data_IF_231669139436
#
_entry.id   IF_231669139436
#
_cell.length_a   1.000
_cell.length_b   1.000
_cell.length_c   1.000
_cell.angle_alpha   90.00
_cell.angle_beta   90.00
_cell.angle_gamma   90.00
#
_symmetry.space_group_name_H-M   'P 1'
#
loop_
_entity.id
_entity.type
_entity.pdbx_description
1 polymer ?
#
# COMPACT_ATOMS: atom_id res chain seq x y z
N UNK A 1 -41.43 -30.23 -24.61
CA UNK A 1 -40.12 -29.31 -25.47
C UNK A 1 -39.48 -28.22 -24.37
N UNK A 2 -40.18 -27.72 -23.37
CA UNK A 2 -39.81 -26.24 -22.54
C UNK A 2 -38.97 -27.53 -21.15
N UNK A 3 -39.16 -28.32 -20.65
CA UNK A 3 -38.36 -29.12 -19.40
C UNK A 3 -37.10 -29.94 -19.82
N UNK A 4 -36.90 -30.13 -20.99
CA UNK A 4 -35.73 -30.69 -21.70
C UNK A 4 -34.34 -29.78 -21.76
N UNK A 5 -34.98 -28.30 -21.96
CA UNK A 5 -34.24 -27.26 -22.08
C UNK A 5 -33.80 -26.59 -21.03
N UNK A 6 -34.15 -26.84 -19.96
CA UNK A 6 -33.94 -26.63 -18.18
C UNK A 6 -32.99 -27.28 -17.84
N UNK A 7 -33.52 -28.58 -17.89
CA UNK A 7 -32.56 -29.59 -17.84
C UNK A 7 -31.05 -29.76 -17.89
N UNK A 8 -31.36 -29.64 -19.87
CA UNK A 8 -29.64 -29.27 -20.34
C UNK A 8 -28.81 -28.14 -19.62
N UNK A 9 -29.45 -27.02 -19.51
CA UNK A 9 -28.69 -25.59 -19.04
C UNK A 9 -28.25 -26.01 -17.59
N UNK A 10 -29.01 -26.65 -16.77
CA UNK A 10 -28.65 -27.14 -15.15
C UNK A 10 -27.55 -27.89 -15.09
N UNK A 11 -27.38 -28.95 -16.45
CA UNK A 11 -26.21 -30.16 -16.43
C UNK A 11 -24.55 -29.34 -16.83
N UNK A 12 -24.95 -28.41 -17.97
CA UNK A 12 -24.18 -27.46 -18.75
C UNK A 12 -23.21 -26.54 -17.62
N UNK A 13 -23.87 -25.94 -16.33
CA UNK A 13 -23.55 -25.29 -15.21
C UNK A 13 -22.56 -26.03 -14.46
N UNK A 14 -22.83 -27.57 -13.55
CA UNK A 14 -22.41 -28.29 -12.91
C UNK A 14 -21.15 -28.84 -13.77
N UNK A 15 -21.21 -29.10 -14.45
CA UNK A 15 -20.26 -29.81 -15.86
C UNK A 15 -19.05 -28.88 -15.72
N UNK A 16 -19.22 -26.91 -16.07
CA UNK A 16 -18.31 -26.40 -16.04
C UNK A 16 -17.89 -25.71 -14.78
N UNK A 17 -18.14 -25.80 -13.77
CA UNK A 17 -18.10 -25.75 -12.00
C UNK A 17 -16.78 -26.79 -11.97
N UNK A 18 -17.40 -28.24 -12.20
CA UNK A 18 -16.07 -29.37 -11.64
C UNK A 18 -15.08 -29.16 -12.99
N UNK A 19 -15.13 -28.58 -14.02
CA UNK A 19 -13.96 -28.41 -14.47
C UNK A 19 -13.16 -27.54 -14.35
N UNK A 20 -13.64 -26.46 -13.58
CA UNK A 20 -12.80 -25.27 -12.95
C UNK A 20 -12.19 -25.76 -11.46
N UNK A 21 -13.18 -26.67 -10.92
CA UNK A 21 -12.53 -27.06 -9.35
C UNK A 21 -11.37 -27.25 -9.54
N UNK A 22 -11.35 -28.69 -10.54
CA UNK A 22 -9.99 -29.94 -10.90
C UNK A 22 -9.10 -29.25 -11.29
N UNK A 23 -9.37 -28.11 -12.31
CA UNK A 23 -8.23 -27.41 -12.98
C UNK A 23 -7.49 -26.59 -11.57
N UNK A 24 -8.24 -25.65 -10.80
CA UNK A 24 -7.40 -25.09 -9.74
C UNK A 24 -6.71 -25.86 -8.68
N UNK A 25 -6.92 -27.28 -8.58
CA UNK A 25 -6.15 -27.85 -7.40
C UNK A 25 -5.10 -28.39 -8.25
N UNK A 26 -3.84 -28.15 -9.44
CA UNK A 26 -3.25 -29.17 -9.97
C UNK A 26 -1.68 -28.41 -9.93
N UNK A 27 -1.47 -27.06 -10.25
CA UNK A 27 -0.27 -26.48 -9.77
C UNK A 27 0.21 -25.17 -9.10
N UNK A 28 0.48 -25.70 -7.42
CA UNK A 28 1.48 -24.97 -6.48
C UNK A 28 2.97 -25.58 -7.00
N UNK A 29 3.31 -25.99 -7.54
CA UNK A 29 4.99 -26.64 -7.35
C UNK A 29 5.62 -25.51 -7.61
N UNK A 30 5.79 -24.63 -5.94
CA UNK A 30 6.71 -23.67 -6.01
C UNK A 30 8.12 -24.36 -5.72
N UNK A 31 8.83 -24.18 -6.30
CA UNK A 31 10.42 -24.45 -6.60
C UNK A 31 11.24 -23.57 -5.32
N UNK A 32 11.12 -24.16 -4.20
CA UNK A 32 12.00 -23.29 -3.04
C UNK A 32 13.62 -23.18 -3.96
N UNK A 33 14.33 -21.92 -4.01
CA UNK A 33 15.76 -22.10 -3.88
C UNK A 33 16.58 -22.63 -3.01
N UNK A 34 17.17 -23.35 -2.59
CA UNK A 34 18.01 -23.21 -1.25
C UNK A 34 19.04 -22.58 -1.36
N UNK A 35 19.53 -21.58 -0.70
CA UNK A 35 21.21 -21.34 -0.32
C UNK A 35 21.00 -21.51 0.88
N UNK A 36 21.94 -22.19 1.15
CA UNK A 36 22.95 -22.30 2.19
C UNK A 36 24.73 -22.19 1.52
N UNK A 37 24.94 -20.36 2.62
CA UNK A 37 25.98 -20.99 2.78
C UNK A 37 26.42 -19.64 3.65
N UNK A 38 26.93 -20.88 4.66
CA UNK A 38 27.41 -20.04 6.49
C UNK A 38 28.92 -19.50 6.03
N UNK A 39 29.37 -18.33 6.32
CA UNK A 39 30.38 -18.15 7.20
C UNK A 39 30.63 -16.73 7.39
N UNK A 40 30.42 -16.38 8.94
CA UNK A 40 31.16 -15.80 9.61
C UNK A 40 32.87 -16.40 10.43
N UNK A 41 33.49 -15.47 11.19
CA UNK A 41 33.88 -14.01 10.80
C UNK A 41 35.19 -13.96 11.11
N UNK A 42 35.76 -12.63 10.97
CA UNK A 42 37.30 -11.91 11.16
C UNK A 42 36.89 -10.71 12.10
N UNK A 43 37.35 -11.09 13.34
CA UNK A 43 37.66 -9.95 13.96
C UNK A 43 39.22 -10.01 13.61
N UNK A 44 39.58 -8.01 13.96
CA UNK A 44 40.73 -7.28 13.70
C UNK A 44 40.51 -6.41 14.69
N UNK A 45 40.76 -6.39 15.61
CA UNK A 45 40.68 -5.14 16.65
C UNK A 45 42.52 -4.22 16.48
N UNK A 46 42.50 -3.68 17.32
CA UNK A 46 42.55 -2.10 17.52
C UNK A 46 43.90 -1.79 17.32
N UNK A 47 44.01 -0.02 16.92
CA UNK A 47 45.33 0.80 16.67
C UNK A 47 45.00 2.46 16.86
N UNK A 48 45.52 1.97 18.38
CA UNK A 48 45.93 3.34 19.29
C UNK A 48 47.24 4.06 18.38
N UNK A 49 47.87 4.96 18.26
CA UNK A 49 47.98 6.61 18.95
C UNK A 49 48.25 7.28 17.73
N UNK A 50 47.73 8.91 17.84
CA UNK A 50 48.80 9.87 18.94
C UNK A 50 47.89 11.13 18.65
N UNK A 51 47.94 11.89 19.78
CA UNK A 51 47.55 12.75 19.51
C UNK A 51 48.44 14.36 19.76
N UNK A 52 48.09 15.79 18.51
CA UNK A 52 47.85 16.67 19.47
C UNK A 52 48.39 17.86 18.37
N UNK A 53 47.97 19.25 18.82
CA UNK A 53 46.72 20.01 19.22
C UNK A 53 45.96 20.99 18.61
N UNK A 54 44.84 21.65 18.66
CA UNK A 54 44.30 22.53 19.05
C UNK A 54 44.51 23.45 17.76
N UNK A 55 43.31 24.06 16.77
CA UNK A 55 42.74 24.97 16.70
C UNK A 55 41.26 25.76 16.69
N UNK A 56 40.63 26.09 17.56
CA UNK A 56 39.20 26.58 16.98
C UNK A 56 38.79 28.45 17.27
N UNK A 57 37.92 28.91 16.93
CA UNK A 57 36.87 28.28 16.17
C UNK A 57 36.77 29.47 14.66
N UNK A 58 36.18 29.44 13.61
CA UNK A 58 35.64 30.28 13.06
C UNK A 58 33.95 29.56 12.76
N UNK A 59 32.87 30.12 13.54
CA UNK A 59 31.53 29.97 12.89
C UNK A 59 31.57 30.66 11.05
N UNK A 60 31.16 29.91 10.38
CA UNK A 60 30.42 30.25 8.99
C UNK A 60 29.31 28.72 9.29
N UNK A 61 28.77 28.12 9.52
CA UNK A 61 28.63 26.61 9.37
C UNK A 61 26.88 27.08 8.88
N UNK A 62 26.94 27.38 7.64
CA UNK A 62 25.49 27.41 6.56
C UNK A 62 25.19 26.07 5.93
N UNK A 63 24.86 25.60 7.23
CA UNK A 63 24.08 24.52 7.51
C UNK A 63 23.04 23.92 6.10
N UNK A 64 23.70 23.84 5.16
CA UNK A 64 23.17 23.49 3.69
C UNK A 64 22.42 21.96 4.08
N UNK A 65 20.71 22.48 4.02
CA UNK A 65 19.88 21.86 4.12
C UNK A 65 20.19 20.68 2.61
N UNK A 66 19.76 19.55 2.94
CA UNK A 66 19.90 17.96 2.22
C UNK A 66 18.54 18.93 1.42
N UNK A 67 18.57 19.08 0.05
CA UNK A 67 18.04 19.02 -0.81
C UNK A 67 17.10 17.94 -0.94
N UNK A 68 16.10 17.32 -0.35
CA UNK A 68 15.26 16.44 -0.56
C UNK A 68 14.71 16.37 -2.21
N UNK A 69 15.29 15.34 -3.09
CA UNK A 69 14.36 15.72 -4.42
C UNK A 69 12.80 14.74 -4.13
N UNK A 70 11.94 15.63 -4.02
CA UNK A 70 10.73 15.44 -3.60
C UNK A 70 10.15 14.72 -5.68
N UNK A 71 9.70 13.40 -6.03
CA UNK A 71 9.55 13.09 -6.93
C UNK A 71 7.76 13.38 -6.85
N UNK A 72 7.04 13.96 -7.77
CA UNK A 72 5.68 14.26 -7.82
C UNK A 72 5.42 13.42 -9.37
N UNK A 73 4.17 12.31 -8.80
CA UNK A 73 3.37 11.24 -9.75
C UNK A 73 1.63 11.85 -9.63
N UNK A 74 1.45 12.18 -11.15
CA UNK A 74 0.18 12.31 -11.50
C UNK A 74 -0.41 11.02 -11.65
N UNK A 75 -1.73 10.83 -11.14
CA UNK A 75 -2.67 9.46 -11.56
C UNK A 75 -3.93 9.64 -11.57
N UNK A 76 -4.69 8.93 -11.93
CA UNK A 76 -6.39 8.66 -11.74
C UNK A 76 -6.79 9.50 -12.84
N UNK A 77 -8.16 9.57 -12.79
CA UNK A 77 -8.80 10.40 -13.88
C UNK A 77 -9.88 8.98 -15.09
N UNK A 78 -10.03 7.95 -14.19
CA UNK A 78 -10.74 6.68 -14.80
C UNK A 78 -12.10 6.71 -13.83
N UNK A 79 -13.25 6.56 -14.87
CA UNK A 79 -14.43 6.21 -14.36
C UNK A 79 -15.16 7.64 -13.59
N UNK A 80 -15.43 7.23 -12.09
CA UNK A 80 -15.67 7.96 -11.03
C UNK A 80 -14.26 8.74 -10.58
N UNK A 81 -13.47 8.59 -10.47
CA UNK A 81 -12.54 8.94 -9.54
C UNK A 81 -11.19 10.00 -10.28
N UNK A 82 -11.39 11.15 -9.94
CA UNK A 82 -10.57 12.26 -9.91
C UNK A 82 -9.02 12.01 -10.42
N UNK A 83 -8.53 12.71 -10.99
CA UNK A 83 -6.92 13.27 -11.20
C UNK A 83 -6.57 12.93 -9.69
N UNK A 84 -5.42 12.69 -9.57
CA UNK A 84 -4.39 13.30 -8.52
C UNK A 84 -3.10 13.38 -8.54
N UNK A 85 -2.86 13.90 -7.81
CA UNK A 85 -1.03 14.12 -7.39
C UNK A 85 -0.68 13.76 -6.32
N UNK A 86 0.48 13.22 -6.07
CA UNK A 86 1.10 12.52 -4.60
C UNK A 86 2.95 12.52 -4.87
N UNK A 87 3.30 13.18 -4.03
CA UNK A 87 5.05 13.02 -3.52
C UNK A 87 5.42 12.18 -2.79
N UNK A 88 6.34 11.54 -3.43
CA UNK A 88 7.59 10.49 -2.72
C UNK A 88 8.53 10.99 -2.15
N UNK A 89 8.44 10.38 -0.71
CA UNK A 89 9.39 11.12 0.39
C UNK A 89 10.92 10.85 0.31
N UNK A 90 11.54 10.11 -1.06
CA UNK A 90 12.13 9.55 -0.67
C UNK A 90 13.04 8.66 -2.35
N UNK A 91 14.36 9.09 -2.60
CA UNK A 91 14.71 8.57 -3.88
C UNK A 91 14.39 6.88 -4.40
N UNK A 92 14.18 6.41 -3.40
CA UNK A 92 13.93 5.16 -2.49
C UNK A 92 13.01 4.23 -3.61
N UNK A 93 11.14 5.33 -3.37
CA UNK A 93 9.98 5.14 -4.03
C UNK A 93 10.12 4.59 -5.45
N UNK A 94 9.63 3.66 -5.94
CA UNK A 94 9.12 3.83 -8.04
C UNK A 94 8.27 4.04 -7.65
N UNK A 95 7.53 4.27 -9.11
CA UNK A 95 6.35 4.69 -9.45
C UNK A 95 6.15 3.86 -10.78
N UNK A 96 4.77 3.14 -10.59
CA UNK A 96 4.25 2.21 -11.76
C UNK A 96 2.75 2.52 -12.12
N UNK A 97 2.52 2.76 -12.81
CA UNK A 97 1.30 2.69 -13.49
C UNK A 97 0.88 1.99 -14.82
N UNK A 98 -0.29 1.01 -14.25
CA UNK A 98 -0.79 -0.18 -14.94
C UNK A 98 -2.78 0.44 -15.47
N UNK A 99 -2.83 0.53 -16.89
CA UNK A 99 -4.30 0.71 -16.77
C UNK A 99 -5.18 -1.14 -17.63
N UNK A 100 -6.20 -1.20 -17.24
CA UNK A 100 -6.36 -2.30 -17.78
C UNK A 100 -7.83 -2.01 -19.01
N UNK A 101 -8.34 -2.62 -19.84
CA UNK A 101 -9.00 -2.69 -20.76
C UNK A 101 -10.64 -2.17 -20.17
N UNK A 102 -11.08 -2.14 -18.90
CA UNK A 102 -12.08 -1.59 -18.36
C UNK A 102 -12.31 -0.37 -17.85
N UNK A 103 -10.85 0.40 -18.31
CA UNK A 103 -11.21 1.70 -17.37
C UNK A 103 -10.98 1.85 -16.15
N UNK A 104 -10.20 0.39 -15.74
CA UNK A 104 -9.33 0.94 -14.64
C UNK A 104 -7.93 1.12 -14.70
N UNK A 105 -7.46 1.99 -13.48
CA UNK A 105 -5.98 2.29 -13.15
C UNK A 105 -5.39 1.58 -12.09
N UNK A 106 -4.71 1.40 -11.56
CA UNK A 106 -3.38 0.88 -10.80
C UNK A 106 -1.84 1.92 -10.66
N UNK A 107 -2.20 2.61 -9.68
CA UNK A 107 -0.62 3.01 -9.28
C UNK A 107 -0.02 2.11 -8.09
N UNK A 108 1.09 1.51 -8.66
CA UNK A 108 1.78 1.05 -7.69
C UNK A 108 3.24 1.62 -7.52
N UNK A 109 3.44 1.72 -6.00
CA UNK A 109 4.45 2.37 -5.55
C UNK A 109 5.10 1.69 -4.46
N UNK A 110 6.88 1.45 -5.06
CA UNK A 110 7.47 0.18 -4.24
C UNK A 110 9.00 1.02 -3.69
N UNK A 111 9.41 0.37 -2.84
CA UNK A 111 10.91 0.46 -2.64
C UNK A 111 11.35 -1.37 -2.24
N UNK A 112 12.30 -2.00 -1.91
CA UNK A 112 13.29 -2.55 -1.65
C UNK A 112 12.04 -3.95 -0.45
N UNK A 113 11.45 -3.17 0.39
CA UNK A 113 10.61 -3.70 1.46
C UNK A 113 8.88 -3.30 1.39
N UNK A 114 8.69 -2.41 0.89
CA UNK A 114 7.38 -1.55 0.95
C UNK A 114 6.48 -1.73 -0.44
N UNK A 115 5.49 -1.67 -0.43
CA UNK A 115 4.60 -2.15 -1.45
C UNK A 115 2.90 -0.76 -1.31
N UNK A 116 3.35 0.05 -2.25
CA UNK A 116 1.46 0.64 -1.79
C UNK A 116 0.94 0.96 -3.32
N UNK A 117 -0.34 0.11 -3.33
CA UNK A 117 -1.37 0.61 -4.84
C UNK A 117 -2.52 1.61 -4.44
N UNK A 118 -2.46 2.18 -5.43
CA UNK A 118 -4.20 3.17 -5.35
C UNK A 118 -4.87 2.52 -6.53
N UNK A 119 -5.86 1.78 -6.80
CA UNK A 119 -6.36 1.21 -7.36
C UNK A 119 -7.99 2.20 -7.45
N UNK A 120 -7.84 2.30 -8.68
CA UNK A 120 -9.33 3.07 -9.45
C UNK A 120 -10.04 2.22 -10.48
N UNK A 121 -10.93 1.49 -9.89
CA UNK A 121 -11.87 0.61 -10.93
C UNK A 121 -13.20 0.43 -9.33
N UNK A 122 -13.95 -0.91 -10.36
CA UNK A 122 -15.07 -0.95 -9.61
C UNK A 122 -14.63 -2.06 -8.82
N UNK A 123 -14.74 -1.18 -7.13
CA UNK A 123 -14.75 -1.79 -6.13
C UNK A 123 -15.79 -2.37 -5.07
N UNK A 124 -16.00 -3.55 -4.38
CA UNK A 124 -17.29 -3.40 -3.82
C UNK A 124 -17.02 -2.32 -2.32
N UNK A 125 -17.39 -1.64 -2.18
CA UNK A 125 -17.80 -0.20 -0.90
C UNK A 125 -17.85 -1.42 0.43
N UNK A 126 -16.92 -0.65 1.39
CA UNK A 126 -16.78 -1.41 2.77
C UNK A 126 -16.71 -0.05 3.65
N UNK A 127 -17.61 -0.17 4.96
CA UNK A 127 -17.63 0.26 6.29
C UNK A 127 -16.11 -0.11 6.80
N UNK A 128 -15.36 0.87 7.28
CA UNK A 128 -14.22 0.53 8.23
C UNK A 128 -14.79 0.91 9.52
N UNK A 129 -14.79 0.08 10.70
CA UNK A 129 -15.23 0.28 12.05
C UNK A 129 -13.96 1.02 13.08
N UNK A 130 -13.90 1.49 13.84
CA UNK A 130 -12.25 1.72 14.73
C UNK A 130 -13.10 1.96 16.15
N UNK A 131 -12.34 2.09 17.18
CA UNK A 131 -12.52 1.61 18.84
C UNK A 131 -13.25 2.66 19.37
N UNK A 132 -12.87 4.19 18.49
CA UNK A 132 -13.93 5.35 18.62
C UNK A 132 -14.87 5.75 17.68
N UNK A 133 -15.49 5.11 17.25
CA UNK A 133 -16.55 5.43 16.22
C UNK A 133 -17.71 4.53 17.01
N UNK A 134 -18.91 5.49 16.48
CA UNK A 134 -20.57 4.51 16.73
C UNK A 134 -20.58 2.99 16.58
N UNK A 135 -20.58 2.65 17.14
CA UNK A 135 -20.66 0.69 16.30
C UNK A 135 -21.76 0.77 15.16
N UNK A 136 -21.67 -0.06 14.01
CA UNK A 136 -22.11 0.05 13.12
C UNK A 136 -22.69 -1.26 13.12
N UNK A 137 -23.86 -1.89 12.84
CA UNK A 137 -24.84 -2.35 12.53
C UNK A 137 -25.06 -2.71 10.86
N UNK A 138 -23.58 -3.67 10.27
CA UNK A 138 -23.87 -4.39 8.95
C UNK A 138 -22.78 -4.58 8.86
N UNK A 139 -22.40 -5.13 7.48
CA UNK A 139 -21.28 -5.33 6.77
C UNK A 139 -19.62 -4.67 7.01
N UNK A 140 -19.10 -4.79 7.60
CA UNK A 140 -18.21 -3.89 8.23
C UNK A 140 -16.48 -4.74 8.45
N UNK A 141 -15.83 -3.71 7.65
CA UNK A 141 -14.23 -4.40 8.26
C UNK A 141 -13.70 -3.26 10.16
N UNK A 142 -13.69 -4.15 10.92
CA UNK A 142 -13.66 -4.18 12.35
C UNK A 142 -11.85 -3.91 12.51
N UNK A 143 -11.27 -2.74 12.77
CA UNK A 143 -9.88 -2.28 13.43
C UNK A 143 -9.99 -1.85 14.55
N UNK A 144 -9.20 -2.93 15.25
CA UNK A 144 -8.56 -2.16 16.68
C UNK A 144 -7.67 -1.13 16.92
N UNK A 145 -6.77 -0.70 15.80
CA UNK A 145 -5.83 0.02 16.09
C UNK A 145 -5.84 0.96 14.25
N UNK A 146 -5.30 2.29 14.25
CA UNK A 146 -5.61 2.78 13.03
C UNK A 146 -4.16 3.78 13.49
N UNK A 147 -3.71 4.92 12.17
CA UNK A 147 -3.03 5.75 12.35
C UNK A 147 -4.17 6.74 11.47
N UNK A 148 -4.19 8.06 11.47
CA UNK A 148 -4.68 8.94 10.76
C UNK A 148 -3.57 9.95 10.08
N UNK A 149 -3.77 9.84 8.39
CA UNK A 149 -3.46 10.93 7.83
C UNK A 149 -4.34 12.33 7.39
N UNK A 150 -4.04 13.58 7.00
CA UNK A 150 -4.71 14.42 6.29
C UNK A 150 -3.83 14.85 4.94
N UNK A 151 -4.85 14.53 4.18
CA UNK A 151 -4.19 15.00 2.26
C UNK A 151 -3.97 16.30 2.33
N UNK A 152 -3.30 16.93 1.15
CA UNK A 152 -3.39 17.86 0.60
C UNK A 152 -4.06 19.30 1.01
N UNK A 153 -5.19 17.98 0.04
CA UNK A 153 -6.87 18.93 0.09
C UNK A 153 -7.50 18.78 1.08
N UNK A 154 -7.02 18.01 2.22
CA UNK A 154 -8.09 18.18 3.71
C UNK A 154 -8.82 16.97 3.55
N UNK A 155 -8.58 15.70 3.26
CA UNK A 155 -9.21 14.65 2.99
C UNK A 155 -9.12 14.15 4.56
N UNK A 156 -9.16 13.61 5.29
CA UNK A 156 -9.03 12.41 6.30
C UNK A 156 -9.33 11.52 6.15
N UNK A 157 -8.05 10.67 6.51
CA UNK A 157 -7.76 9.31 6.00
C UNK A 157 -7.36 8.67 7.29
N UNK A 158 -7.96 7.29 7.55
CA UNK A 158 -7.17 6.26 8.52
C UNK A 158 -6.40 5.50 8.05
N UNK A 159 -5.36 4.61 8.19
CA UNK A 159 -5.26 3.30 7.59
C UNK A 159 -4.18 2.47 8.85
N UNK A 160 -5.42 0.95 8.65
CA UNK A 160 -5.11 0.11 9.89
C UNK A 160 -4.95 -0.79 8.95
N UNK A 161 -3.94 -1.88 10.02
CA UNK A 161 -3.45 -3.28 9.74
C UNK A 161 -4.67 -4.02 9.40
N UNK A 162 -4.09 -5.13 8.57
CA UNK A 162 -4.97 -6.26 8.24
C UNK A 162 -3.92 -7.73 8.32
N UNK A 163 -4.21 -8.39 7.88
CA UNK A 163 -3.00 -9.36 7.85
C UNK A 163 -1.79 -9.04 7.58
N UNK A 164 -0.46 -10.13 8.16
CA UNK A 164 0.67 -9.72 7.30
C UNK A 164 1.46 -9.05 6.86
N UNK A 165 1.32 -7.73 7.86
CA UNK A 165 2.31 -6.14 7.63
C UNK A 165 0.96 -5.51 6.18
N UNK A 166 0.02 -6.00 6.12
CA UNK A 166 -0.79 -5.11 4.97
C UNK A 166 -2.12 -4.66 5.90
N UNK A 167 -1.78 -3.23 5.10
CA UNK A 167 -2.76 -2.09 5.57
C UNK A 167 -3.48 -1.65 4.65
N UNK A 168 -4.89 -1.12 4.99
CA UNK A 168 -6.08 -0.97 3.81
C UNK A 168 -6.49 0.71 4.78
N UNK A 169 -6.61 1.31 3.58
CA UNK A 169 -6.67 2.83 3.88
C UNK A 169 -8.07 3.19 3.56
N UNK A 170 -8.91 3.85 4.68
CA UNK A 170 -10.41 4.35 5.03
C UNK A 170 -10.41 6.02 5.14
N UNK A 171 -11.38 6.80 4.14
CA UNK A 171 -11.75 8.09 4.05
C UNK A 171 -12.57 8.34 5.04
N UNK A 172 -13.09 9.22 5.78
CA UNK A 172 -13.81 9.98 6.81
C UNK A 172 -15.20 10.34 5.41
N UNK A 173 -16.19 9.88 5.64
CA UNK A 173 -17.25 10.57 5.07
C UNK A 173 -18.58 10.56 5.94
N UNK A 174 -18.63 11.79 6.70
CA UNK A 174 -19.48 12.38 7.20
C UNK A 174 -19.24 12.03 8.79
N UNK A 175 -19.86 11.10 9.30
CA UNK A 175 -19.69 10.35 10.51
C UNK A 175 -19.03 8.50 10.29
N UNK A 176 -18.74 8.52 9.01
CA UNK A 176 -18.36 7.24 8.94
C UNK A 176 -17.24 6.88 8.30
N UNK A 177 -16.13 5.75 7.79
CA UNK A 177 -15.00 5.47 7.30
C UNK A 177 -15.35 4.87 6.20
N UNK A 178 -14.92 4.72 5.23
CA UNK A 178 -15.10 3.93 4.00
C UNK A 178 -13.91 4.14 3.43
N UNK A 179 -14.07 2.60 2.47
CA UNK A 179 -13.47 2.37 1.27
C UNK A 179 -14.43 1.63 0.34
N UNK A 180 -13.61 2.20 -1.28
CA UNK A 180 -12.75 2.87 -1.33
C UNK A 180 -12.51 4.48 -0.79
N UNK A 181 -11.42 5.04 -1.06
CA UNK A 181 -11.65 6.61 -0.54
C UNK A 181 -11.63 7.10 -2.01
N UNK A 182 -11.55 8.32 -1.98
CA UNK A 182 -12.01 9.47 -3.20
C UNK A 182 -10.60 9.63 -4.37
N UNK A 183 -9.71 8.90 -4.15
CA UNK A 183 -8.46 8.12 -4.73
C UNK A 183 -8.40 6.81 -5.50
N UNK A 184 -9.28 6.24 -4.80
CA UNK A 184 -9.58 4.67 -4.97
C UNK A 184 -9.27 3.89 -4.29
N UNK A 185 -8.90 2.39 -4.47
CA UNK A 185 -8.86 1.33 -2.96
C UNK A 185 -7.41 1.52 -2.61
N UNK A 186 -6.77 2.18 -1.60
CA UNK A 186 -5.48 2.35 -1.08
C UNK A 186 -5.17 0.94 -0.75
N UNK A 187 -4.27 0.29 -0.44
CA UNK A 187 -3.05 -1.02 -0.06
C UNK A 187 -2.19 -0.54 -0.36
N UNK A 188 -1.39 -1.29 1.33
CA UNK A 188 -0.38 -1.27 1.34
C UNK A 188 0.07 -1.95 1.92
N UNK A 189 2.11 -2.50 1.76
CA UNK A 189 2.27 -3.31 2.44
C UNK A 189 4.06 -3.44 3.37
N UNK A 190 4.20 -2.94 4.95
CA UNK A 190 5.39 -2.93 4.88
C UNK A 190 5.75 -3.25 5.90
N UNK A 191 7.25 -3.90 6.47
CA UNK A 191 7.71 -4.68 7.22
C UNK A 191 7.17 -4.19 8.56
N UNK A 192 6.94 -5.78 9.52
CA UNK A 192 5.95 -5.65 10.85
C UNK A 192 7.26 -4.68 11.51
N UNK A 193 6.42 -3.59 12.26
CA UNK A 193 7.22 -2.94 13.11
C UNK A 193 8.40 -2.08 12.20
N UNK A 194 8.32 -1.60 11.37
CA UNK A 194 8.98 -0.71 10.85
C UNK A 194 8.35 0.82 10.84
N UNK A 195 8.43 1.49 12.10
CA UNK A 195 7.92 2.58 12.28
C UNK A 195 8.64 3.67 10.37
N UNK A 196 9.43 3.79 10.35
CA UNK A 196 10.40 4.68 8.98
C UNK A 196 9.36 4.25 7.82
N UNK A 197 8.69 2.68 7.76
CA UNK A 197 7.99 2.65 5.96
C UNK A 197 7.01 3.19 6.39
N UNK A 198 6.32 3.45 7.64
CA UNK A 198 4.83 3.66 8.09
C UNK A 198 5.05 5.27 7.90
N UNK A 199 6.24 6.01 8.38
CA UNK A 199 5.87 7.39 8.26
C UNK A 199 6.26 7.95 6.77
N UNK A 200 6.78 7.07 5.74
CA UNK A 200 7.18 7.41 4.55
C UNK A 200 5.64 7.72 3.74
N UNK A 201 5.18 6.35 4.39
CA UNK A 201 3.28 5.98 4.19
C UNK A 201 2.65 6.87 4.24
N UNK A 202 2.59 7.61 5.37
CA UNK A 202 2.13 8.62 6.18
C UNK A 202 2.15 9.98 5.06
N UNK A 203 3.88 10.53 4.70
CA UNK A 203 4.43 11.21 3.85
C UNK A 203 3.25 11.57 2.50
N UNK A 204 3.41 10.13 1.85
CA UNK A 204 2.89 9.93 0.99
C UNK A 204 1.31 10.60 0.85
N UNK A 205 0.72 9.68 2.11
CA UNK A 205 -0.80 9.64 1.73
C UNK A 205 -1.14 11.03 2.52
N UNK A 206 -0.32 12.04 2.91
CA UNK A 206 -0.42 13.35 3.45
C UNK A 206 0.18 14.25 2.06
N UNK A 207 0.42 13.95 0.74
CA UNK A 207 1.10 14.60 -0.26
C UNK A 207 -0.24 14.39 -1.31
N UNK A 208 -1.40 13.63 -1.21
CA UNK A 208 -2.21 13.10 -2.30
C UNK A 208 -2.92 14.62 -1.98
N UNK A 209 -3.30 14.82 -3.32
CA UNK A 209 -4.29 15.88 -3.94
C UNK A 209 -4.86 15.67 -4.99
N UNK A 210 -6.57 15.97 -5.11
CA UNK A 210 -6.81 15.92 -6.25
C UNK A 210 -6.54 17.18 -7.07
N UNK A 211 -6.24 17.02 -8.58
CA UNK A 211 -6.04 17.89 -9.70
C UNK A 211 -7.29 18.56 -10.11
#
# INVERSE_FOLDING_TARGET
MKITTTILVTVIVILVGVIGYMAGKGNLNVKNPSNNTNVSPTAAEPRQTEEKPTTLPSEDESKETPSSTTETVQAGGVTTFPKYTLSLPSSSWTSEKTEDTNNSQVLTLSTSTSKMTIAQGGSGGKICTYPDTEPFEGPSEDFKEYRSATTKDGVTLRYAPMSDGQYLTCEKVGSSWQSPTNYGVILFTTPKGNTNALDDVNAILGSLKKD
#
